data_IF_601438965878
#
_entry.id   IF_601438965878
#
_cell.length_a   1.000
_cell.length_b   1.000
_cell.length_c   1.000
_cell.angle_alpha   90.00
_cell.angle_beta   90.00
_cell.angle_gamma   90.00
#
_symmetry.space_group_name_H-M   'P 1'
#
loop_
_entity.id
_entity.type
_entity.pdbx_description
1 polymer ?
#
# COMPACT_ATOMS: atom_id res chain seq x y z
N UNK A 1 35.06 -9.61 1.97
CA UNK A 1 33.99 -11.07 1.84
C UNK A 1 32.73 -10.46 1.53
N UNK A 2 32.65 -9.44 3.33
CA UNK A 2 30.72 -9.74 3.30
C UNK A 2 30.69 -8.62 2.16
N UNK A 3 31.03 -7.93 1.44
CA UNK A 3 30.69 -7.12 0.83
C UNK A 3 30.40 -7.38 -0.73
N UNK A 4 31.33 -7.97 -1.34
CA UNK A 4 31.31 -9.00 -2.32
C UNK A 4 30.11 -10.06 -2.80
N UNK A 5 29.77 -10.37 -1.22
CA UNK A 5 28.72 -11.49 -1.79
C UNK A 5 27.31 -10.97 -1.20
N UNK A 6 27.43 -9.66 -1.15
CA UNK A 6 26.15 -8.77 -0.68
C UNK A 6 25.82 -8.61 -2.32
N UNK A 7 27.02 -7.96 -3.08
CA UNK A 7 26.34 -7.70 -4.74
C UNK A 7 26.13 -9.10 -5.28
N UNK A 8 26.48 -10.56 -5.03
CA UNK A 8 26.29 -11.39 -5.45
C UNK A 8 25.29 -11.79 -5.80
N UNK A 9 24.67 -11.42 -4.42
CA UNK A 9 22.84 -12.08 -3.50
C UNK A 9 22.27 -10.96 -4.63
N UNK A 10 22.48 -10.02 -4.67
CA UNK A 10 21.55 -9.29 -5.50
C UNK A 10 21.92 -8.59 -7.44
N UNK A 11 22.92 -9.16 -7.88
CA UNK A 11 23.25 -10.06 -9.27
C UNK A 11 22.34 -11.15 -9.40
N UNK A 12 21.80 -12.51 -8.63
CA UNK A 12 21.74 -13.26 -8.68
C UNK A 12 19.85 -13.01 -8.32
N UNK A 13 19.73 -12.00 -7.50
CA UNK A 13 18.17 -11.37 -7.69
C UNK A 13 17.50 -10.95 -8.74
N UNK A 14 18.21 -10.21 -9.37
CA UNK A 14 18.23 -9.46 -10.84
C UNK A 14 18.34 -10.46 -11.92
N UNK A 15 19.16 -11.86 -11.70
CA UNK A 15 19.34 -12.58 -13.02
C UNK A 15 17.64 -13.27 -12.67
N UNK A 16 17.44 -13.85 -12.02
CA UNK A 16 16.14 -14.45 -11.43
C UNK A 16 14.65 -14.25 -11.54
N UNK A 17 15.10 -12.37 -11.29
CA UNK A 17 13.43 -11.69 -12.19
C UNK A 17 14.16 -11.50 -13.53
N UNK A 18 15.20 -11.35 -14.26
CA UNK A 18 15.04 -11.35 -15.30
C UNK A 18 14.75 -12.66 -16.20
N UNK A 19 15.21 -13.60 -15.93
CA UNK A 19 14.93 -14.88 -16.20
C UNK A 19 13.41 -14.88 -15.77
N UNK A 20 12.59 -14.68 -14.77
CA UNK A 20 11.37 -14.90 -15.03
C UNK A 20 10.41 -14.24 -15.62
N UNK A 21 10.67 -12.65 -15.93
CA UNK A 21 10.28 -12.00 -16.38
C UNK A 21 10.20 -12.16 -18.33
N UNK A 22 11.43 -12.55 -18.47
CA UNK A 22 11.70 -13.45 -20.05
C UNK A 22 10.72 -14.12 -20.04
N UNK A 23 10.74 -15.65 -19.47
CA UNK A 23 9.67 -16.33 -19.71
C UNK A 23 8.31 -15.69 -19.22
N UNK A 24 7.86 -15.39 -18.84
CA UNK A 24 6.53 -14.90 -19.04
C UNK A 24 6.59 -13.54 -20.16
N UNK A 25 7.43 -13.08 -21.29
CA UNK A 25 7.46 -12.65 -22.03
C UNK A 25 7.52 -13.52 -23.49
N UNK A 26 7.70 -14.37 -23.27
CA UNK A 26 8.67 -15.24 -24.40
C UNK A 26 7.46 -16.51 -24.75
N UNK A 27 6.54 -17.03 -23.41
CA UNK A 27 5.38 -17.59 -23.01
C UNK A 27 4.44 -17.39 -23.92
N UNK A 28 4.30 -17.52 -25.15
CA UNK A 28 2.95 -16.64 -25.82
C UNK A 28 1.65 -17.57 -25.87
N UNK A 29 2.00 -18.94 -26.03
CA UNK A 29 0.81 -19.70 -26.26
C UNK A 29 0.91 -21.00 -25.23
N UNK A 30 1.89 -20.94 -24.30
CA UNK A 30 1.70 -22.14 -23.08
C UNK A 30 0.60 -21.75 -21.82
N UNK A 31 0.14 -22.11 -20.85
CA UNK A 31 -0.46 -21.92 -19.31
C UNK A 31 0.50 -21.26 -18.74
N UNK A 32 1.44 -19.99 -18.75
CA UNK A 32 1.97 -19.66 -17.44
C UNK A 32 1.97 -20.14 -16.29
N UNK A 33 2.61 -20.78 -15.80
CA UNK A 33 2.66 -20.65 -14.13
C UNK A 33 2.59 -19.48 -13.50
N UNK A 34 1.70 -19.35 -12.23
CA UNK A 34 1.43 -18.30 -11.38
C UNK A 34 2.86 -17.61 -10.65
N UNK A 35 3.14 -19.24 -10.60
CA UNK A 35 4.67 -18.76 -9.57
C UNK A 35 6.01 -17.78 -10.78
N UNK A 36 6.27 -17.89 -11.92
CA UNK A 36 6.64 -16.82 -12.56
C UNK A 36 6.17 -15.81 -12.70
N UNK A 37 5.10 -15.04 -12.74
CA UNK A 37 4.44 -13.96 -12.00
C UNK A 37 4.88 -13.20 -10.68
N UNK A 38 4.74 -13.66 -9.96
CA UNK A 38 5.12 -13.64 -8.04
C UNK A 38 6.43 -13.33 -7.86
N UNK A 39 7.28 -14.29 -8.53
CA UNK A 39 8.60 -14.32 -8.44
C UNK A 39 9.26 -13.00 -9.53
N UNK A 40 8.84 -12.84 -10.28
CA UNK A 40 9.51 -11.54 -11.22
C UNK A 40 9.13 -10.27 -10.64
N UNK A 41 7.68 -10.49 -9.55
CA UNK A 41 6.87 -9.52 -9.04
C UNK A 41 8.32 -8.67 -8.04
N UNK A 42 8.14 -9.95 -6.79
CA UNK A 42 8.48 -9.82 -5.84
C UNK A 42 10.92 -9.50 -6.08
N UNK A 43 11.27 -10.04 -7.02
CA UNK A 43 12.42 -9.62 -7.71
C UNK A 43 12.56 -8.25 -7.89
N UNK A 44 11.62 -7.79 -8.64
CA UNK A 44 11.30 -6.29 -8.86
C UNK A 44 11.26 -5.23 -8.01
N UNK A 45 10.16 -5.32 -6.79
CA UNK A 45 10.10 -4.90 -5.82
C UNK A 45 11.27 -5.29 -4.82
N UNK A 46 11.98 -6.16 -4.62
CA UNK A 46 13.20 -6.07 -3.65
C UNK A 46 14.19 -5.35 -4.58
N UNK A 47 14.54 -5.36 -5.12
CA UNK A 47 15.40 -4.25 -6.62
C UNK A 47 14.84 -2.94 -6.43
N UNK A 48 13.93 -2.82 -6.39
CA UNK A 48 13.39 -1.15 -6.00
C UNK A 48 13.58 -0.45 -4.43
N UNK A 49 13.17 -1.42 -3.68
CA UNK A 49 13.24 -1.31 -2.38
C UNK A 49 14.68 -0.90 -1.69
N UNK A 50 15.35 -1.63 -2.45
CA UNK A 50 16.83 -1.80 -2.18
C UNK A 50 17.46 0.00 -2.88
N UNK A 51 17.44 0.43 -4.13
CA UNK A 51 17.98 1.02 -4.81
C UNK A 51 17.32 2.60 -4.83
N UNK A 52 16.10 2.12 -5.56
CA UNK A 52 15.27 3.78 -5.85
C UNK A 52 14.41 4.36 -4.25
N UNK A 53 14.42 3.67 -3.23
CA UNK A 53 13.47 3.52 -1.91
C UNK A 53 14.61 4.48 -1.08
N UNK A 54 16.17 3.98 -0.95
CA UNK A 54 16.97 4.25 -0.41
C UNK A 54 17.52 5.64 -1.13
N UNK A 55 17.81 5.77 -2.62
CA UNK A 55 17.58 6.69 -3.14
C UNK A 55 16.84 7.90 -2.32
N UNK A 56 15.53 7.53 -2.78
CA UNK A 56 14.08 8.52 -2.71
C UNK A 56 14.45 8.89 -0.83
N UNK A 57 14.85 8.08 -0.23
CA UNK A 57 15.22 8.30 1.83
C UNK A 57 16.20 9.27 1.41
N UNK A 58 17.39 8.86 1.24
CA UNK A 58 18.70 9.64 1.08
C UNK A 58 18.84 11.12 0.08
N UNK A 59 18.38 11.25 -0.97
CA UNK A 59 18.77 12.46 -1.37
C UNK A 59 17.23 13.64 -1.96
N UNK A 60 16.19 12.54 -1.87
CA UNK A 60 14.64 13.25 -2.23
C UNK A 60 14.09 13.88 -0.79
N UNK A 61 13.92 12.84 0.21
CA UNK A 61 13.29 13.09 1.73
C UNK A 61 14.49 13.65 2.63
N UNK A 62 15.40 12.88 2.17
CA UNK A 62 16.67 13.36 3.56
C UNK A 62 16.24 13.22 4.67
N UNK A 63 16.06 11.14 5.05
CA UNK A 63 15.32 11.16 6.29
C UNK A 63 16.52 11.28 7.54
N UNK A 64 15.93 12.21 7.94
CA UNK A 64 17.15 12.25 9.50
C UNK A 64 16.55 11.18 10.60
N UNK A 65 17.79 10.45 11.03
CA UNK A 65 17.36 9.11 12.48
C UNK A 65 17.48 9.97 14.01
N UNK A 66 17.77 11.32 13.53
CA UNK A 66 18.08 11.35 14.64
C UNK A 66 16.67 12.50 15.71
N UNK A 67 15.91 12.84 14.38
CA UNK A 67 15.23 13.74 14.37
C UNK A 67 13.76 12.62 15.41
N UNK A 68 13.09 13.20 16.38
CA UNK A 68 12.60 12.02 16.48
C UNK A 68 11.03 12.80 16.02
N UNK A 69 10.23 11.37 16.25
CA UNK A 69 9.16 11.28 15.53
C UNK A 69 7.66 12.17 16.52
N UNK A 70 6.95 12.76 15.66
CA UNK A 70 5.77 13.23 16.34
C UNK A 70 5.24 12.35 17.88
N UNK A 71 5.49 10.39 17.31
CA UNK A 71 5.13 9.69 18.70
C UNK A 71 5.67 10.42 20.21
N UNK A 72 6.69 10.50 19.66
CA UNK A 72 7.83 10.74 20.51
C UNK A 72 7.60 12.20 21.74
N UNK A 73 7.85 13.07 20.89
CA UNK A 73 7.46 14.87 20.77
C UNK A 73 6.64 15.31 21.53
N UNK A 74 5.43 14.51 20.98
CA UNK A 74 3.94 15.37 21.85
C UNK A 74 3.58 14.10 22.09
N UNK A 75 4.12 13.37 23.04
CA UNK A 75 3.08 11.94 23.48
C UNK A 75 1.98 12.34 24.91
N UNK A 76 1.21 11.84 24.32
CA UNK A 76 0.09 12.04 25.10
C UNK A 76 -0.85 10.66 25.24
N UNK A 77 -0.32 9.72 25.01
CA UNK A 77 -1.02 8.23 25.70
C UNK A 77 -2.41 8.16 25.07
N UNK A 78 -2.60 8.74 24.02
CA UNK A 78 -3.96 9.31 23.28
C UNK A 78 -4.22 9.14 21.91
N UNK A 79 -3.21 10.11 21.30
CA UNK A 79 -3.01 10.34 20.15
C UNK A 79 -1.48 9.94 19.59
N UNK A 80 -0.92 10.35 20.62
CA UNK A 80 0.51 10.20 20.00
C UNK A 80 0.97 9.35 21.25
N UNK A 81 1.37 8.14 20.65
CA UNK A 81 1.80 6.56 21.57
C UNK A 81 2.84 6.37 20.68
N UNK A 82 4.37 5.82 20.90
CA UNK A 82 4.81 5.28 20.57
C UNK A 82 4.60 3.83 20.53
N UNK A 83 4.31 3.20 19.75
CA UNK A 83 3.63 1.91 19.03
C UNK A 83 4.88 1.16 18.09
N UNK A 84 4.98 -0.17 18.37
CA UNK A 84 6.29 -1.01 17.30
C UNK A 84 6.24 -1.44 15.96
N UNK A 85 6.84 -0.76 15.17
CA UNK A 85 6.41 -0.96 13.72
C UNK A 85 5.78 -1.53 13.27
N UNK A 86 6.25 -2.95 13.84
CA UNK A 86 5.46 -4.09 12.81
C UNK A 86 3.79 -3.77 13.43
N UNK A 87 3.52 -3.55 14.32
CA UNK A 87 1.87 -2.75 14.87
C UNK A 87 1.45 -1.94 13.61
N UNK A 88 2.05 -1.09 13.22
CA UNK A 88 1.95 -0.05 13.03
C UNK A 88 2.14 -0.51 11.59
N UNK A 89 2.93 -1.10 10.64
CA UNK A 89 2.76 -1.49 9.48
C UNK A 89 1.73 -2.65 9.75
N UNK A 90 1.14 -3.57 10.01
CA UNK A 90 -0.50 -4.01 10.31
C UNK A 90 -1.31 -3.32 9.95
N UNK A 91 -0.96 -2.15 10.78
CA UNK A 91 -2.18 -1.31 10.78
C UNK A 91 -2.53 -0.41 8.80
N UNK A 92 -1.61 0.03 8.38
CA UNK A 92 -1.34 0.41 7.74
C UNK A 92 -1.23 -0.34 6.15
N UNK A 93 -0.35 -1.70 6.12
CA UNK A 93 -1.20 -2.87 5.24
C UNK A 93 -2.43 -3.36 5.51
N UNK A 94 -3.55 -3.64 6.66
CA UNK A 94 -4.36 -3.27 6.47
C UNK A 94 -5.46 -2.44 5.68
N UNK A 95 -5.42 -1.32 6.14
CA UNK A 95 -5.74 -0.19 5.31
C UNK A 95 -5.38 0.03 3.95
N UNK A 96 -4.20 -0.42 3.27
CA UNK A 96 -4.51 -0.55 1.98
C UNK A 96 -4.78 -1.54 1.23
N UNK A 97 -4.33 -3.01 1.97
CA UNK A 97 -4.95 -4.37 1.77
C UNK A 97 -6.67 -4.45 1.13
N UNK A 98 -7.12 -3.35 1.02
CA UNK A 98 -9.16 -3.73 0.69
C UNK A 98 -9.01 -4.14 -0.74
N UNK A 99 -9.87 -3.85 -1.67
CA UNK A 99 -10.14 -4.69 -2.64
C UNK A 99 -9.21 -4.29 -4.16
N UNK A 100 -8.96 -3.24 -4.05
CA UNK A 100 -7.86 -2.37 -4.79
C UNK A 100 -6.98 -4.01 -5.34
N UNK A 101 -6.29 -4.55 -4.30
CA UNK A 101 -5.37 -5.60 -4.82
C UNK A 101 -6.39 -6.98 -5.98
N UNK A 102 -7.54 -6.85 -5.10
CA UNK A 102 -8.28 -7.84 -5.84
C UNK A 102 -8.80 -7.32 -7.32
N UNK A 103 -9.83 -6.26 -7.00
CA UNK A 103 -10.03 -5.97 -8.46
C UNK A 103 -9.07 -5.15 -9.41
N UNK A 104 -8.04 -4.93 -9.48
CA UNK A 104 -7.09 -4.21 -9.54
C UNK A 104 -6.54 -5.43 -11.05
N UNK A 105 -6.02 -6.49 -10.66
CA UNK A 105 -4.91 -7.06 -11.48
C UNK A 105 -6.52 -8.01 -12.32
N UNK A 106 -7.36 -7.95 -12.02
CA UNK A 106 -8.33 -8.45 -12.90
C UNK A 106 -9.15 -7.77 -13.94
N UNK A 107 -9.24 -6.24 -14.03
CA UNK A 107 -9.22 -5.20 -14.76
C UNK A 107 -8.08 -5.34 -15.55
N UNK A 108 -7.02 -5.24 -15.03
CA UNK A 108 -5.58 -4.69 -15.95
C UNK A 108 -5.65 -6.06 -16.51
N UNK A 109 -5.60 -7.44 -16.47
CA UNK A 109 -5.74 -8.62 -17.22
C UNK A 109 -6.73 -8.57 -18.52
N UNK A 110 -8.04 -7.91 -18.38
CA UNK A 110 -8.46 -7.33 -19.89
C UNK A 110 -7.48 -6.59 -20.84
N UNK A 111 -6.98 -6.21 -20.40
CA UNK A 111 -5.56 -5.23 -21.51
C UNK A 111 -4.56 -6.22 -22.04
N UNK A 112 -4.57 -8.00 -21.60
CA UNK A 112 -3.52 -8.68 -21.57
C UNK A 112 -2.77 -8.86 -20.16
N UNK A 113 -2.51 -9.97 -20.21
CA UNK A 113 -1.74 -10.15 -19.02
C UNK A 113 -0.70 -9.98 -19.04
N UNK A 114 0.27 -9.64 -19.69
CA UNK A 114 1.86 -9.17 -19.70
C UNK A 114 1.77 -6.77 -19.87
N UNK A 115 1.25 -6.55 -20.61
CA UNK A 115 0.67 -5.17 -20.63
C UNK A 115 0.33 -4.78 -19.21
N UNK A 116 -0.79 -5.81 -18.48
CA UNK A 116 -1.18 -5.26 -17.39
C UNK A 116 -0.45 -5.76 -15.85
N UNK A 117 0.04 -6.81 -15.78
CA UNK A 117 1.28 -7.02 -15.32
C UNK A 117 2.44 -5.82 -15.38
N UNK A 118 3.13 -5.39 -16.25
CA UNK A 118 3.99 -4.28 -16.40
C UNK A 118 3.54 -3.35 -16.04
N UNK A 119 2.00 -2.70 -16.28
CA UNK A 119 1.47 -1.46 -15.30
C UNK A 119 1.57 -1.62 -13.80
N UNK A 120 0.77 -2.98 -13.34
CA UNK A 120 0.94 -2.93 -12.05
C UNK A 120 2.26 -2.52 -11.50
N UNK A 121 3.21 -3.78 -12.00
CA UNK A 121 4.99 -3.50 -11.51
C UNK A 121 5.68 -2.30 -11.57
N UNK A 122 5.15 -1.28 -12.86
CA UNK A 122 5.98 -0.26 -13.18
C UNK A 122 5.44 0.72 -12.19
N UNK A 123 3.81 0.92 -12.41
CA UNK A 123 3.26 2.01 -11.73
C UNK A 123 2.89 1.71 -10.33
N UNK A 124 2.75 0.92 -9.66
CA UNK A 124 3.32 0.96 -7.90
C UNK A 124 4.43 0.72 -7.74
N UNK A 125 5.57 0.55 -8.83
CA UNK A 125 7.60 1.31 -7.99
C UNK A 125 7.79 2.41 -7.77
N UNK A 126 7.09 3.34 -8.87
CA UNK A 126 7.04 4.75 -9.38
C UNK A 126 6.00 5.78 -9.09
N UNK A 127 4.95 5.21 -9.17
CA UNK A 127 4.03 6.12 -8.62
C UNK A 127 3.70 5.77 -7.17
N UNK A 128 3.25 4.67 -6.78
CA UNK A 128 2.21 4.04 -5.64
C UNK A 128 3.42 4.36 -4.38
N UNK A 129 4.70 3.31 -4.42
CA UNK A 129 5.56 3.48 -3.35
C UNK A 129 5.77 4.72 -2.85
N UNK A 130 6.04 5.83 -4.10
CA UNK A 130 6.17 6.91 -3.75
C UNK A 130 5.74 8.03 -3.16
N UNK A 131 4.44 7.25 -3.82
CA UNK A 131 3.58 8.64 -3.71
C UNK A 131 3.37 8.41 -1.84
N UNK A 132 3.49 7.50 -1.36
CA UNK A 132 2.85 6.73 -0.38
C UNK A 132 4.11 7.09 0.54
N UNK A 133 5.22 6.73 0.41
CA UNK A 133 6.36 7.05 1.15
C UNK A 133 6.38 8.82 1.41
N UNK A 134 5.68 9.27 0.44
CA UNK A 134 6.28 11.03 0.48
C UNK A 134 5.28 11.42 1.37
N UNK A 135 3.64 11.07 1.18
CA UNK A 135 2.77 11.48 1.86
C UNK A 135 2.85 11.04 2.70
N UNK A 136 3.30 9.84 3.59
CA UNK A 136 3.21 9.92 5.53
C UNK A 136 4.39 10.48 5.91
N UNK A 137 5.67 10.66 5.16
CA UNK A 137 6.45 11.45 5.34
C UNK A 137 6.38 12.69 5.98
N UNK A 138 5.52 13.49 5.01
CA UNK A 138 5.06 15.21 5.05
C UNK A 138 3.99 14.90 6.19
N UNK A 139 2.75 13.81 6.20
CA UNK A 139 2.12 13.61 7.28
C UNK A 139 2.89 14.08 8.42
N UNK A 140 3.96 13.07 8.62
CA UNK A 140 4.82 13.00 9.63
C UNK A 140 5.29 13.89 9.61
N UNK A 141 5.76 14.92 9.36
CA UNK A 141 6.72 16.04 9.59
C UNK A 141 5.88 17.54 10.13
N UNK A 142 4.56 17.02 9.66
CA UNK A 142 3.43 18.74 10.08
C UNK A 142 2.81 17.91 11.35
N UNK A 143 2.87 16.92 12.28
CA UNK A 143 2.61 16.48 13.43
C UNK A 143 1.18 15.20 12.73
N UNK A 144 1.05 14.78 12.42
CA UNK A 144 0.43 13.96 11.40
C UNK A 144 -0.99 14.15 11.12
N UNK A 145 -0.83 15.61 10.86
CA UNK A 145 -1.99 16.24 10.12
C UNK A 145 -2.52 15.34 8.75
N UNK A 146 -4.00 15.79 8.58
CA UNK A 146 -4.10 15.07 7.02
C UNK A 146 -3.53 15.83 6.13
N UNK A 147 -3.93 15.15 4.82
CA UNK A 147 -3.34 15.91 3.48
C UNK A 147 -4.31 16.64 3.08
N UNK A 148 -5.45 16.87 3.52
CA UNK A 148 -6.42 17.97 3.12
C UNK A 148 -6.45 18.94 4.34
N UNK A 149 -5.66 19.20 5.05
CA UNK A 149 -5.69 20.29 6.64
C UNK A 149 -3.67 20.57 5.85
N UNK A 150 -2.84 19.45 5.39
CA UNK A 150 -1.56 19.76 4.80
C UNK A 150 -1.66 20.82 3.63
N UNK A 151 -3.03 20.59 2.64
CA UNK A 151 -3.01 21.34 1.30
C UNK A 151 -3.92 22.74 1.80
N UNK A 152 -4.55 22.25 2.60
CA UNK A 152 -5.22 24.13 3.72
C UNK A 152 -3.64 25.21 4.05
N UNK A 153 -3.12 24.63 5.03
CA UNK A 153 -2.08 25.53 5.64
C UNK A 153 -1.02 25.55 3.95
N UNK A 154 -0.82 24.83 3.20
CA UNK A 154 0.10 25.26 1.96
C UNK A 154 -0.70 26.27 0.64
N UNK A 155 -1.72 25.91 0.10
CA UNK A 155 -2.54 26.62 -0.39
C UNK A 155 -3.48 27.57 -0.12
N UNK A 156 -3.77 27.72 1.50
CA UNK A 156 -5.02 28.59 2.07
C UNK A 156 -6.30 28.06 2.10
N UNK A 157 -7.33 28.80 3.01
CA UNK A 157 -8.07 28.16 2.92
C UNK A 157 -9.37 27.79 2.16
N UNK A 158 -9.46 28.05 0.71
CA UNK A 158 -10.20 27.69 -0.71
C UNK A 158 -9.91 26.46 -0.72
N UNK A 159 -8.57 26.62 -1.38
CA UNK A 159 -7.25 24.96 -1.92
C UNK A 159 -7.48 24.34 -0.64
N UNK A 160 -7.43 24.14 0.54
CA UNK A 160 -7.84 23.48 1.87
C UNK A 160 -9.48 22.48 1.98
N UNK A 161 -9.88 23.65 1.88
CA UNK A 161 -11.68 23.30 1.81
C UNK A 161 -12.00 22.56 0.80
N UNK A 162 -11.47 22.84 -0.63
CA UNK A 162 -11.59 22.01 -1.78
C UNK A 162 -11.04 20.91 -1.67
N UNK A 163 -9.80 20.57 -1.07
CA UNK A 163 -8.94 19.19 -0.84
C UNK A 163 -10.10 18.06 0.09
N UNK A 164 -10.25 19.08 1.22
CA UNK A 164 -11.39 18.34 2.25
C UNK A 164 -12.54 17.77 2.18
N UNK A 165 -13.10 18.60 0.83
CA UNK A 165 -14.57 18.18 0.39
C UNK A 165 -14.27 16.98 -0.79
N UNK A 166 -13.28 17.56 -1.51
CA UNK A 166 -12.84 16.35 -2.78
C UNK A 166 -12.27 14.76 -2.15
N UNK A 167 -11.49 14.95 -0.88
CA UNK A 167 -11.15 13.48 -0.42
C UNK A 167 -12.15 13.35 0.74
N UNK A 168 -13.17 13.99 0.98
CA UNK A 168 -14.46 13.29 1.25
C UNK A 168 -15.27 12.47 0.42
N UNK A 169 -15.84 13.32 -0.70
CA UNK A 169 -16.27 12.48 -1.87
C UNK A 169 -15.16 11.39 -2.11
N UNK A 170 -14.08 11.37 -2.34
CA UNK A 170 -13.57 10.02 -2.81
C UNK A 170 -13.43 9.14 -2.07
N UNK A 171 -13.84 9.41 -0.74
CA UNK A 171 -14.04 8.42 -0.22
C UNK A 171 -15.11 7.90 0.17
N UNK A 172 -16.41 8.10 0.31
CA UNK A 172 -17.89 8.22 -0.31
C UNK A 172 -18.03 6.99 -1.41
N UNK A 173 -17.22 7.65 -2.68
CA UNK A 173 -17.27 6.71 -3.67
C UNK A 173 -16.35 5.97 -3.01
N UNK A 174 -15.41 5.51 -3.34
CA UNK A 174 -14.58 4.43 -2.80
C UNK A 174 -15.38 3.05 -2.14
N UNK A 175 -16.53 3.70 -1.06
CA UNK A 175 -16.46 3.01 0.14
C UNK A 175 -18.40 2.38 -0.78
N UNK A 176 -18.72 2.86 -1.05
CA UNK A 176 -20.02 2.60 -2.14
C UNK A 176 -19.32 1.35 -3.37
N UNK A 177 -18.25 1.45 -3.71
CA UNK A 177 -17.81 0.84 -4.68
C UNK A 177 -17.14 -0.50 -4.35
N UNK A 178 -16.79 -0.63 -3.25
CA UNK A 178 -15.98 -1.49 -2.32
C UNK A 178 -17.42 -1.92 -1.74
N UNK A 179 -18.55 -1.61 -1.56
CA UNK A 179 -19.93 -2.39 -1.36
C UNK A 179 -20.45 -2.99 -2.19
N UNK A 180 -20.72 -2.73 -3.46
CA UNK A 180 -21.03 -2.78 -4.70
C UNK A 180 -19.91 -4.60 -4.82
N UNK A 181 -18.92 -4.06 -4.81
CA UNK A 181 -17.51 -5.45 -4.93
C UNK A 181 -18.22 -6.79 -4.16
N UNK A 182 -18.00 -5.81 -2.71
CA UNK A 182 -18.21 -7.22 -1.49
C UNK A 182 -19.88 -7.83 -1.67
N UNK A 183 -20.77 -6.97 -2.49
CA UNK A 183 -22.35 -7.78 -2.50
C UNK A 183 -21.75 -8.75 -3.67
N UNK A 184 -21.44 -8.21 -4.76
CA UNK A 184 -21.20 -8.85 -5.47
C UNK A 184 -20.37 -10.27 -5.83
N UNK A 185 -19.35 -10.40 -4.57
CA UNK A 185 -19.10 -11.36 -4.27
C UNK A 185 -19.61 -12.57 -3.47
N UNK A 186 -20.17 -11.99 -2.72
CA UNK A 186 -21.21 -12.71 -1.47
C UNK A 186 -23.04 -13.55 -2.12
N UNK A 187 -23.19 -12.63 -3.25
CA UNK A 187 -24.30 -13.00 -4.13
C UNK A 187 -25.23 -14.35 -4.12
N UNK A 188 -23.96 -15.49 -4.55
CA UNK A 188 -23.98 -16.49 -4.41
C UNK A 188 -23.66 -17.89 -3.52
N UNK A 189 -23.09 -16.72 -2.33
CA UNK A 189 -22.92 -17.59 -1.04
C UNK A 189 -23.47 -17.24 0.66
N UNK A 190 -24.70 -17.96 0.68
CA UNK A 190 -25.32 -17.96 2.15
C UNK A 190 -24.31 -17.69 3.44
N UNK A 191 -23.03 -18.82 3.28
CA UNK A 191 -22.44 -19.15 4.31
C UNK A 191 -21.67 -17.42 4.19
N UNK A 192 -20.97 -16.59 3.30
CA UNK A 192 -20.59 -15.49 3.45
C UNK A 192 -21.21 -14.37 3.87
N UNK A 193 -22.32 -14.44 3.72
CA UNK A 193 -23.46 -13.52 3.89
C UNK A 193 -23.41 -13.62 5.91
N UNK A 194 -23.67 -14.79 6.27
CA UNK A 194 -23.87 -15.50 7.56
C UNK A 194 -22.68 -15.02 8.50
N UNK A 195 -21.46 -15.36 8.03
CA UNK A 195 -20.42 -14.77 8.59
C UNK A 195 -20.08 -13.24 8.72
N UNK A 196 -20.45 -12.59 7.82
CA UNK A 196 -20.21 -11.08 7.75
C UNK A 196 -21.25 -10.38 8.77
N UNK A 197 -22.83 -10.88 8.55
CA UNK A 197 -23.65 -10.70 9.32
C UNK A 197 -23.29 -10.81 11.08
N UNK A 198 -22.26 -11.97 11.36
CA UNK A 198 -22.31 -12.31 12.72
C UNK A 198 -21.07 -11.61 13.12
N UNK A 199 -19.98 -10.83 12.10
CA UNK A 199 -18.82 -9.74 13.05
C UNK A 199 -19.70 -8.49 13.36
N UNK A 200 -20.48 -8.48 12.82
CA UNK A 200 -21.33 -6.98 13.14
C UNK A 200 -21.73 -7.24 14.76
N UNK A 201 -22.48 -8.43 15.60
CA UNK A 201 -22.54 -8.22 16.93
C UNK A 201 -21.44 -8.54 17.56
N UNK A 202 -20.29 -9.58 17.34
CA UNK A 202 -19.05 -9.74 17.41
C UNK A 202 -18.37 -8.76 18.04
N UNK A 203 -18.29 -7.50 16.85
CA UNK A 203 -17.47 -5.97 16.86
C UNK A 203 -18.57 -5.41 18.17
N UNK A 204 -20.21 -5.48 18.11
CA UNK A 204 -20.57 -4.14 18.86
C UNK A 204 -20.10 -5.06 20.29
N UNK A 205 -20.03 -6.42 20.50
CA UNK A 205 -19.74 -7.18 22.04
C UNK A 205 -18.48 -6.36 22.43
N UNK A 206 -17.40 -6.59 21.35
CA UNK A 206 -15.88 -6.78 21.81
C UNK A 206 -15.88 -5.02 22.25
N UNK A 207 -16.42 -4.32 21.79
CA UNK A 207 -16.54 -2.98 21.36
C UNK A 207 -17.15 -2.35 23.04
N UNK A 208 -17.94 -2.56 23.36
CA UNK A 208 -18.33 -2.56 24.73
C UNK A 208 -17.62 -3.32 25.58
N UNK A 209 -16.79 -4.37 25.50
CA UNK A 209 -16.03 -5.01 26.88
C UNK A 209 -14.62 -3.90 26.57
N UNK A 210 -14.51 -3.30 25.68
CA UNK A 210 -12.88 -2.92 25.82
C UNK A 210 -13.23 -1.45 26.63
N UNK A 211 -14.55 -1.16 26.17
CA UNK A 211 -14.83 0.21 26.91
C UNK A 211 -15.40 0.10 28.35
N UNK A 212 -15.58 -1.18 29.28
CA UNK A 212 -15.41 -1.47 30.64
C UNK A 212 -14.53 -1.87 31.31
#
# INVERSE_FOLDING_TARGET
MKKYLKNIVWILVALLGALAFSTIALSRHESINAVWFITAAVCIYMIAYRFYASWIAAKVLVIDEHRKTPALRLRNDKDFIPTDKWIVFGHHFAAIAGPGPLVGPTLAAQFGYLPGMLWILIGAVIGGAVQDMTTLFFSMRRNGKSLGQMARDEIGAIGGTASLIGTFLIMVILIAVLGLVVVNAMKHSPWATSTVAATIPIAIFIGIYLRS
#
